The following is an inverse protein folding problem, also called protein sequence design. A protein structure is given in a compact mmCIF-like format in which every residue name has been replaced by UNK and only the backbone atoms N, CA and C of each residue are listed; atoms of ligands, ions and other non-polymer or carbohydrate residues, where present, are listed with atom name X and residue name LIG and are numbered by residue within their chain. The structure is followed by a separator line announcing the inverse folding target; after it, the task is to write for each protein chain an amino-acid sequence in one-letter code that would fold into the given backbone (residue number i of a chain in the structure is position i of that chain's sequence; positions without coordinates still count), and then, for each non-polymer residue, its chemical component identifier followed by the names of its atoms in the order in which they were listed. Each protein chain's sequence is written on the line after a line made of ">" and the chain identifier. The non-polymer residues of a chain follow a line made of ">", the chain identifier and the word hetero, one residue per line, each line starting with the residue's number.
data_IF_957316595841
#
_entry.id   IF_957316595841
#
_cell.length_a   1.000
_cell.length_b   1.000
_cell.length_c   1.000
_cell.angle_alpha   90.00
_cell.angle_beta   90.00
_cell.angle_gamma   90.00
#
_symmetry.space_group_name_H-M   'P 1'
#
loop_
_entity.id
_entity.type
_entity.pdbx_description
1 polymer ?
#
# COMPACT_ATOMS: atom_id res chain seq x y z
N UNK A 1 18.01 -28.51 -33.86
CA UNK A 1 16.82 -28.21 -33.01
C UNK A 1 16.30 -27.52 -31.94
N UNK A 2 15.91 -25.86 -32.94
CA UNK A 2 15.92 -24.97 -32.28
C UNK A 2 13.93 -24.59 -32.43
N UNK A 3 12.76 -24.40 -31.33
CA UNK A 3 11.35 -24.56 -31.39
C UNK A 3 11.20 -23.20 -32.26
N UNK A 4 10.68 -22.89 -33.27
CA UNK A 4 9.52 -22.16 -33.71
C UNK A 4 8.58 -22.52 -32.96
N UNK A 5 8.43 -21.36 -31.76
CA UNK A 5 7.32 -20.82 -31.48
C UNK A 5 6.20 -20.37 -32.57
N UNK A 6 5.16 -20.70 -32.77
CA UNK A 6 4.07 -20.36 -33.78
C UNK A 6 3.62 -18.95 -33.23
N UNK A 7 3.78 -18.22 -34.28
CA UNK A 7 2.68 -16.92 -34.02
C UNK A 7 1.45 -17.15 -33.37
N UNK A 8 0.66 -18.34 -33.65
CA UNK A 8 -0.09 -18.35 -32.87
C UNK A 8 -0.39 -19.01 -31.95
N UNK A 9 0.55 -19.35 -31.15
CA UNK A 9 1.20 -19.76 -29.86
C UNK A 9 1.91 -18.06 -28.76
N UNK A 10 2.26 -17.34 -29.44
CA UNK A 10 2.53 -16.12 -29.40
C UNK A 10 0.98 -14.93 -29.09
N UNK A 11 0.20 -14.83 -30.08
CA UNK A 11 -0.79 -14.42 -29.46
C UNK A 11 -1.89 -15.19 -28.19
N UNK A 12 -2.22 -16.17 -28.22
CA UNK A 12 -2.60 -17.11 -27.06
C UNK A 12 -2.10 -16.57 -25.90
N UNK A 13 -0.67 -16.68 -25.43
CA UNK A 13 0.23 -16.41 -24.87
C UNK A 13 0.10 -14.71 -23.98
N UNK A 14 0.01 -13.89 -24.96
CA UNK A 14 -0.63 -12.43 -24.96
C UNK A 14 -2.04 -11.91 -24.31
N UNK A 15 -2.88 -12.88 -25.56
CA UNK A 15 -3.96 -12.84 -24.72
C UNK A 15 -4.25 -13.26 -23.74
N UNK A 16 -4.15 -14.23 -22.37
CA UNK A 16 -3.40 -14.67 -21.72
C UNK A 16 -3.04 -13.92 -20.64
N UNK A 17 -1.84 -13.39 -20.70
CA UNK A 17 -1.15 -12.68 -20.00
C UNK A 17 -2.62 -11.12 -19.89
N UNK A 18 -2.73 -10.65 -20.95
CA UNK A 18 -3.41 -9.33 -21.26
C UNK A 18 -4.75 -9.87 -19.99
N UNK A 19 -5.84 -11.02 -20.40
CA UNK A 19 -6.81 -11.42 -19.30
C UNK A 19 -6.49 -11.47 -17.83
N UNK A 20 -5.18 -11.70 -17.35
CA UNK A 20 -4.89 -11.79 -16.48
C UNK A 20 -4.77 -10.17 -15.70
N UNK A 21 -4.17 -9.77 -16.52
CA UNK A 21 -3.99 -8.44 -16.08
C UNK A 21 -5.61 -7.48 -15.69
N UNK A 22 -6.51 -8.15 -17.02
CA UNK A 22 -7.51 -7.27 -16.60
C UNK A 22 -8.83 -8.00 -15.47
N UNK A 23 -8.17 -9.02 -14.89
CA UNK A 23 -8.81 -9.65 -13.58
C UNK A 23 -7.82 -9.18 -12.43
N UNK A 24 -6.81 -8.69 -12.59
CA UNK A 24 -5.96 -8.22 -11.65
C UNK A 24 -6.63 -6.84 -11.20
N UNK A 25 -6.24 -5.94 -12.72
CA UNK A 25 -7.08 -4.95 -12.43
C UNK A 25 -8.46 -4.69 -11.75
N UNK A 26 -8.98 -5.16 -12.21
CA UNK A 26 -10.73 -5.59 -11.65
C UNK A 26 -10.80 -6.21 -9.66
N UNK A 27 -9.78 -6.47 -9.76
CA UNK A 27 -9.58 -7.07 -8.16
C UNK A 27 -9.27 -5.73 -7.36
N UNK A 28 -8.72 -5.01 -8.16
CA UNK A 28 -7.57 -3.94 -6.88
C UNK A 28 -8.77 -2.52 -7.16
N UNK A 29 -9.47 -2.42 -8.32
CA UNK A 29 -10.36 -1.39 -8.53
C UNK A 29 -11.50 -1.76 -7.47
N UNK A 30 -12.10 -2.66 -7.26
CA UNK A 30 -13.07 -3.28 -6.37
C UNK A 30 -12.61 -2.75 -5.11
N UNK A 31 -11.55 -3.09 -4.44
CA UNK A 31 -10.80 -2.82 -3.50
C UNK A 31 -10.25 -1.37 -3.10
N UNK A 32 -10.11 -0.43 -3.94
CA UNK A 32 -9.74 1.12 -3.80
C UNK A 32 -11.16 1.87 -4.10
N UNK A 33 -12.14 1.45 -4.96
CA UNK A 33 -13.64 1.55 -4.72
C UNK A 33 -14.48 1.72 -3.04
N UNK A 34 -14.35 0.66 -2.18
CA UNK A 34 -14.25 0.77 -0.93
C UNK A 34 -13.34 1.33 -0.22
N UNK A 35 -12.06 1.75 -0.16
CA UNK A 35 -11.03 2.41 0.45
C UNK A 35 -11.23 4.11 -0.22
N UNK A 36 -11.05 4.43 -1.21
CA UNK A 36 -11.10 5.87 -1.43
C UNK A 36 -12.26 7.11 -0.86
N UNK A 37 -13.49 6.42 -0.26
CA UNK A 37 -14.65 7.10 0.79
C UNK A 37 -14.17 7.53 2.01
N UNK A 38 -13.39 6.31 2.17
CA UNK A 38 -12.97 6.37 3.51
C UNK A 38 -11.44 6.96 4.00
N UNK A 39 -11.07 7.48 2.67
CA UNK A 39 -9.65 8.32 3.09
C UNK A 39 -9.74 9.41 3.03
N UNK A 40 -9.48 10.10 4.33
CA UNK A 40 -9.78 11.52 4.83
C UNK A 40 -10.81 11.81 4.53
N UNK A 41 -11.61 11.30 5.30
CA UNK A 41 -13.14 11.27 5.21
C UNK A 41 -13.22 13.56 5.48
N UNK A 42 -14.11 14.17 5.01
CA UNK A 42 -14.25 15.15 5.29
C UNK A 42 -13.20 16.26 4.93
N UNK A 43 -12.12 15.58 4.34
CA UNK A 43 -10.89 16.93 3.59
C UNK A 43 -11.47 17.99 2.57
N UNK A 44 -11.33 18.65 2.13
CA UNK A 44 -12.34 19.46 1.27
C UNK A 44 -11.96 19.72 0.03
N UNK A 45 -11.07 18.82 -0.38
CA UNK A 45 -10.01 18.64 -1.61
C UNK A 45 -10.28 17.18 -2.02
N UNK A 46 -10.15 16.47 -1.28
CA UNK A 46 -10.25 14.83 -1.53
C UNK A 46 -12.09 14.22 -1.45
N UNK A 47 -12.68 14.74 -0.78
CA UNK A 47 -13.99 14.17 -0.56
C UNK A 47 -14.48 14.87 -1.68
N UNK A 48 -14.06 15.91 -3.09
CA UNK A 48 -14.53 16.15 -4.28
C UNK A 48 -14.22 14.79 -5.37
N UNK A 49 -14.72 14.90 -6.64
CA UNK A 49 -14.80 14.02 -7.12
C UNK A 49 -13.25 14.06 -7.59
N UNK A 50 -12.73 15.00 -7.96
CA UNK A 50 -11.29 15.20 -8.74
C UNK A 50 -10.73 14.77 -7.72
N UNK A 51 -10.60 14.89 -6.21
CA UNK A 51 -9.88 14.49 -5.54
C UNK A 51 -9.64 13.19 -5.38
N UNK A 52 -10.63 12.40 -5.59
CA UNK A 52 -11.18 11.40 -5.13
C UNK A 52 -10.62 10.38 -6.67
N UNK A 53 -10.85 10.88 -7.99
CA UNK A 53 -10.50 10.61 -9.33
C UNK A 53 -8.46 10.55 -9.25
N UNK A 54 -8.03 11.44 -8.87
CA UNK A 54 -6.69 11.84 -8.62
C UNK A 54 -5.87 10.87 -7.75
N UNK A 55 -6.76 10.46 -6.53
CA UNK A 55 -5.90 9.70 -5.85
C UNK A 55 -5.99 8.06 -6.33
N UNK A 56 -6.96 7.73 -6.81
CA UNK A 56 -7.34 6.84 -7.76
C UNK A 56 -6.90 6.55 -9.08
N UNK A 57 -6.23 7.39 -9.80
CA UNK A 57 -5.10 7.28 -10.52
C UNK A 57 -3.90 6.83 -10.56
N UNK A 58 -3.14 7.51 -9.28
CA UNK A 58 -1.96 7.31 -8.43
C UNK A 58 -1.75 5.91 -7.91
N UNK A 59 -3.05 5.52 -7.54
CA UNK A 59 -3.21 3.85 -6.90
C UNK A 59 -3.12 2.86 -7.84
N UNK A 60 -3.79 3.00 -9.33
CA UNK A 60 -4.05 2.43 -10.29
C UNK A 60 -2.68 2.33 -11.17
N UNK A 61 -2.10 3.25 -10.92
CA UNK A 61 -1.08 3.98 -11.91
C UNK A 61 0.26 3.08 -11.17
N UNK A 62 0.18 2.74 -9.89
CA UNK A 62 1.10 2.02 -9.04
C UNK A 62 0.82 0.85 -9.31
N UNK A 63 -0.23 0.26 -9.13
CA UNK A 63 -0.64 -1.19 -8.72
C UNK A 63 -0.31 -1.90 -10.36
N UNK A 64 -0.14 -1.06 -11.56
CA UNK A 64 0.19 -1.69 -12.71
C UNK A 64 1.96 -1.69 -13.39
N UNK A 65 2.53 -0.41 -12.45
CA UNK A 65 3.86 -0.55 -12.07
C UNK A 65 4.36 -1.44 -11.34
N UNK A 66 3.67 -1.97 -10.47
CA UNK A 66 4.39 -3.17 -9.47
C UNK A 66 3.44 -4.17 -9.16
N UNK A 67 2.91 -5.00 -9.70
CA UNK A 67 2.20 -5.80 -10.07
C UNK A 67 2.20 -7.19 -8.39
N UNK A 68 3.27 -7.22 -8.36
CA UNK A 68 3.85 -8.16 -7.03
C UNK A 68 2.82 -7.21 -5.77
N UNK A 69 3.17 -5.95 -5.18
CA UNK A 69 2.29 -5.30 -4.70
C UNK A 69 1.14 -4.82 -4.87
N UNK A 70 0.35 -4.84 -6.33
CA UNK A 70 -0.84 -4.42 -7.10
C UNK A 70 -0.75 -3.11 -5.91
N UNK A 71 -2.53 -3.44 -5.24
CA UNK A 71 -3.11 -2.67 -4.54
C UNK A 71 -3.15 -3.27 -2.91
N UNK A 72 -2.19 -2.48 -1.73
CA UNK A 72 -2.45 -3.32 -0.68
C UNK A 72 -3.24 -2.26 0.29
N UNK A 73 -4.47 -2.22 0.82
CA UNK A 73 -4.99 -1.80 1.78
C UNK A 73 -4.21 -1.16 3.12
N UNK A 74 -4.24 0.50 2.93
CA UNK A 74 -3.46 1.12 3.59
C UNK A 74 -2.74 2.10 2.56
N UNK A 75 -2.17 1.76 1.39
CA UNK A 75 -1.47 2.66 0.63
C UNK A 75 -2.36 3.94 0.32
N UNK A 76 -3.40 3.57 0.00
CA UNK A 76 -4.69 4.65 -0.05
C UNK A 76 -4.14 6.04 0.95
N UNK A 77 -4.06 5.81 2.43
CA UNK A 77 -3.91 6.95 3.08
C UNK A 77 -2.30 8.02 2.56
N UNK A 78 -1.46 7.02 2.21
CA UNK A 78 0.10 7.02 1.88
C UNK A 78 -0.09 7.72 0.63
N UNK A 79 -0.79 7.44 -0.57
CA UNK A 79 -0.88 8.10 -1.86
C UNK A 79 -1.67 9.38 -1.18
N UNK A 80 -2.78 9.47 -0.75
CA UNK A 80 -3.32 10.94 -0.41
C UNK A 80 -2.69 12.02 0.28
N UNK A 81 -1.99 11.34 0.85
CA UNK A 81 -1.13 12.61 2.13
C UNK A 81 -0.22 13.24 1.32
N UNK A 82 0.53 12.26 0.22
CA UNK A 82 1.52 12.95 -1.00
C UNK A 82 0.76 13.67 -2.02
N UNK A 83 -0.43 13.13 -2.43
CA UNK A 83 -1.17 14.12 -3.14
C UNK A 83 -1.82 15.51 -2.35
N UNK A 84 -1.85 15.55 -1.08
CA UNK A 84 -2.07 16.77 -0.58
C UNK A 84 -0.94 17.42 -0.23
N UNK A 85 0.77 17.33 -0.41
CA UNK A 85 1.99 17.96 0.43
C UNK A 85 2.47 18.00 -1.12
N UNK A 86 2.14 17.27 -2.30
CA UNK A 86 3.02 17.73 -3.57
C UNK A 86 2.18 18.76 -4.59
N UNK A 87 3.23 19.27 -5.64
CA UNK A 87 2.29 20.36 -6.23
C UNK A 87 1.44 19.73 -7.58
N UNK A 88 2.30 18.34 -7.42
CA UNK A 88 1.33 17.64 -9.14
C UNK A 88 0.53 16.06 -8.93
N UNK A 89 -0.15 15.58 -9.68
CA UNK A 89 0.03 14.31 -9.12
C UNK A 89 0.67 13.28 -9.63
N UNK A 90 1.55 13.88 -10.60
CA UNK A 90 3.17 13.47 -11.13
C UNK A 90 3.65 12.61 -9.98
N UNK A 91 4.35 14.34 -9.41
CA UNK A 91 4.95 14.10 -8.23
C UNK A 91 4.69 13.60 -7.36
N UNK A 92 3.26 13.31 -6.90
CA UNK A 92 3.19 12.29 -5.69
C UNK A 92 3.20 10.92 -6.34
N UNK A 93 2.59 10.23 -7.79
CA UNK A 93 3.08 9.38 -8.39
C UNK A 93 4.58 8.64 -8.19
N UNK A 94 5.45 9.37 -8.21
CA UNK A 94 7.09 9.21 -8.06
C UNK A 94 7.12 8.96 -6.99
N UNK A 95 6.88 9.97 -5.81
CA UNK A 95 7.08 9.99 -4.78
C UNK A 95 6.83 8.58 -3.64
N UNK A 96 5.83 8.28 -4.18
CA UNK A 96 5.41 6.90 -4.37
C UNK A 96 6.04 5.71 -4.07
N UNK A 97 6.55 6.11 -5.49
CA UNK A 97 7.40 4.82 -6.28
C UNK A 97 8.50 5.01 -5.73
N UNK A 98 9.57 5.77 -5.22
CA UNK A 98 10.23 6.21 -4.71
C UNK A 98 10.46 5.43 -2.78
N UNK A 99 9.38 6.13 -2.69
CA UNK A 99 8.82 5.29 -0.84
C UNK A 99 9.34 4.29 -0.82
N UNK A 100 8.06 3.41 -1.80
CA UNK A 100 8.11 1.72 -2.12
C UNK A 100 9.26 1.35 -2.16
N UNK A 101 9.55 1.27 -3.48
CA UNK A 101 10.91 0.65 -4.10
C UNK A 101 12.30 0.68 -3.21
N UNK A 102 12.69 2.19 -2.59
CA UNK A 102 14.03 2.20 -2.50
C UNK A 102 13.57 2.74 -1.02
N UNK A 103 12.92 2.91 0.08
CA UNK A 103 12.95 3.49 1.34
C UNK A 103 12.48 2.72 2.08
N UNK A 104 11.39 2.04 2.29
CA UNK A 104 10.64 1.05 2.83
C UNK A 104 11.50 0.02 3.21
N UNK A 105 11.38 -0.75 3.63
CA UNK A 105 11.48 -2.43 3.88
C UNK A 105 10.76 -2.96 3.03
N UNK A 106 11.71 -3.87 1.84
CA UNK A 106 10.91 -4.70 0.92
C UNK A 106 9.79 -5.34 1.22
N UNK A 107 9.12 -5.84 0.56
CA UNK A 107 7.91 -6.45 0.95
C UNK A 107 7.01 -6.26 2.09
N UNK A 108 6.63 -4.82 2.11
CA UNK A 108 5.89 -4.42 3.09
C UNK A 108 4.80 -4.22 2.51
N UNK A 109 3.99 -4.41 1.49
CA UNK A 109 3.14 -4.22 0.87
C UNK A 109 2.44 -5.58 0.07
N UNK A 110 3.71 -6.77 -0.10
CA UNK A 110 3.52 -7.84 -1.21
C UNK A 110 2.30 -8.50 -0.20
N UNK A 111 1.44 -9.32 -1.11
CA UNK A 111 0.31 -10.15 -0.42
C UNK A 111 0.52 -11.01 1.01
N UNK A 112 2.01 -11.27 1.24
CA UNK A 112 2.78 -12.09 2.81
C UNK A 112 2.69 -10.91 3.89
N UNK A 113 2.63 -9.70 3.73
CA UNK A 113 3.26 -8.13 4.28
C UNK A 113 4.65 -8.78 4.97
N UNK A 114 5.26 -9.23 4.57
CA UNK A 114 6.58 -10.14 5.39
C UNK A 114 7.67 -8.81 5.56
N UNK A 115 7.53 -7.76 4.80
CA UNK A 115 8.27 -6.31 5.58
C UNK A 115 7.80 -5.72 6.52
N UNK A 116 6.57 -5.91 6.20
CA UNK A 116 5.59 -5.46 7.92
C UNK A 116 5.92 -6.18 9.19
N UNK A 117 5.83 -7.44 9.24
CA UNK A 117 6.38 -8.12 9.95
C UNK A 117 7.65 -8.11 10.20
N UNK A 118 8.13 -7.79 9.66
CA UNK A 118 10.03 -7.41 10.35
C UNK A 118 10.01 -6.45 11.13
N UNK A 119 8.95 -5.43 10.63
CA UNK A 119 9.22 -4.16 11.45
C UNK A 119 7.86 -4.62 12.61
N UNK A 120 7.06 -5.12 12.43
CA UNK A 120 6.63 -5.21 14.07
C UNK A 120 7.35 -6.22 14.88
N UNK A 121 7.98 -7.29 14.68
CA UNK A 121 9.16 -7.42 15.07
C UNK A 121 10.32 -6.89 15.79
N UNK A 122 10.72 -5.90 14.98
CA UNK A 122 11.85 -4.67 15.69
C UNK A 122 11.15 -4.00 16.76
N UNK A 123 9.93 -3.77 16.22
CA UNK A 123 8.77 -2.60 17.44
C UNK A 123 9.01 -3.44 18.74
N UNK A 124 8.22 -5.04 18.79
CA UNK A 124 8.37 -5.61 19.47
C UNK A 124 9.74 -5.27 20.70
N UNK A 125 10.63 -5.71 20.06
CA UNK A 125 11.75 -6.03 20.51
C UNK A 125 12.48 -4.83 21.26
N UNK A 126 11.96 -3.81 20.24
CA UNK A 126 12.57 -2.31 20.84
C UNK A 126 11.11 -2.15 22.28
N UNK A 127 10.05 -2.08 22.41
CA UNK A 127 9.09 -2.36 23.24
C UNK A 127 9.85 -2.40 24.63
N UNK A 128 9.95 -4.04 24.35
CA UNK A 128 10.81 -4.63 25.69
C UNK A 128 12.00 -4.02 25.91
N UNK A 129 12.53 -3.69 25.47
CA UNK A 129 13.72 -3.42 25.96
C UNK A 129 13.71 -1.57 26.14
N UNK A 130 12.84 -0.93 25.44
CA UNK A 130 12.81 0.47 26.02
C UNK A 130 11.53 1.05 27.13
N UNK A 131 10.73 0.11 27.17
CA UNK A 131 9.16 -0.11 27.98
C UNK A 131 9.09 -1.61 28.68
N UNK A 132 10.06 -2.21 29.16
CA UNK A 132 9.96 -3.42 30.23
C UNK A 132 8.56 -3.78 30.69
N UNK A 133 7.83 -2.16 31.23
CA UNK A 133 6.73 -2.75 32.07
C UNK A 133 5.56 -2.67 31.16
N UNK A 134 5.71 -2.18 30.23
CA UNK A 134 4.38 -1.87 29.26
C UNK A 134 4.68 -3.27 28.36
N UNK A 135 5.70 -3.86 28.00
CA UNK A 135 5.71 -5.11 27.13
C UNK A 135 5.18 -6.08 28.23
N UNK A 136 5.72 -6.59 29.21
CA UNK A 136 5.16 -7.01 30.51
C UNK A 136 3.87 -7.39 30.28
N UNK A 137 3.07 -6.21 30.42
CA UNK A 137 1.81 -6.03 30.98
C UNK A 137 0.79 -6.48 29.43
N UNK A 138 1.16 -5.73 28.38
CA UNK A 138 0.89 -6.15 26.94
C UNK A 138 0.98 -7.89 27.09
N UNK A 139 1.95 -8.25 27.47
CA UNK A 139 2.42 -9.86 27.23
C UNK A 139 1.36 -10.82 28.16
N UNK A 140 1.13 -10.36 29.85
CA UNK A 140 0.21 -10.82 30.66
C UNK A 140 -1.31 -10.75 30.45
N UNK A 141 -1.48 -9.62 29.59
CA UNK A 141 -2.81 -9.86 28.87
C UNK A 141 -3.22 -10.59 27.54
N UNK A 142 -1.67 -11.02 27.08
CA UNK A 142 -2.00 -12.07 25.94
C UNK A 142 -2.37 -11.02 24.35
N UNK A 143 -2.50 -9.78 24.70
CA UNK A 143 -2.36 -9.01 23.47
C UNK A 143 -1.16 -8.86 22.87
N UNK A 144 -1.43 -9.07 21.77
CA UNK A 144 -0.52 -9.23 20.05
C UNK A 144 -0.53 -7.71 19.58
N UNK A 145 0.71 -6.97 20.35
CA UNK A 145 0.86 -5.59 19.38
C UNK A 145 0.56 -5.87 17.99
N UNK A 146 1.02 -6.75 17.16
CA UNK A 146 0.73 -6.37 15.59
C UNK A 146 -0.76 -6.18 15.45
N UNK A 147 -1.66 -6.43 16.09
CA UNK A 147 -3.08 -5.77 16.05
C UNK A 147 -3.56 -4.30 15.49
N UNK A 148 -2.66 -3.87 16.25
CA UNK A 148 -2.09 -2.38 16.13
C UNK A 148 -1.36 -1.69 15.46
N UNK A 149 -0.03 -2.08 15.57
CA UNK A 149 0.85 -1.83 14.47
C UNK A 149 0.91 -2.09 13.26
N UNK A 150 -0.05 -3.17 12.90
CA UNK A 150 -0.56 -3.54 11.34
C UNK A 150 -1.05 -2.02 10.53
N UNK A 151 -1.50 -1.33 11.21
CA UNK A 151 -1.74 -0.10 10.45
C UNK A 151 -1.14 1.03 10.77
N UNK A 152 -0.07 1.28 11.78
CA UNK A 152 0.60 2.11 11.66
C UNK A 152 1.62 2.47 10.86
N UNK A 153 2.39 0.66 10.83
CA UNK A 153 3.12 0.53 9.85
C UNK A 153 2.65 0.76 7.94
N UNK A 154 1.47 0.02 7.76
CA UNK A 154 0.87 0.02 6.63
C UNK A 154 0.31 1.32 6.13
N UNK A 155 -0.07 2.29 6.56
CA UNK A 155 -0.45 3.30 6.87
C UNK A 155 0.87 4.46 6.73
N UNK A 156 1.68 4.27 7.32
CA UNK A 156 2.78 5.06 8.22
C UNK A 156 2.48 5.85 8.69
N UNK A 157 1.77 5.45 9.85
CA UNK A 157 0.66 6.69 10.75
C UNK A 157 -0.17 7.46 10.28
N UNK A 158 -0.52 7.32 8.92
CA UNK A 158 -0.92 9.03 8.57
C UNK A 158 -2.44 8.71 8.75
N UNK A 159 -3.26 7.75 8.94
CA UNK A 159 -4.10 7.37 9.47
C UNK A 159 -4.29 7.56 11.17
N UNK A 160 -3.37 7.25 11.89
CA UNK A 160 -3.61 7.23 13.51
C UNK A 160 -3.05 8.42 13.82
N UNK A 161 -2.35 9.39 13.37
CA UNK A 161 -1.89 10.50 13.81
C UNK A 161 -2.08 11.68 12.77
N UNK A 162 -2.35 12.67 13.33
CA UNK A 162 -2.42 14.09 13.02
C UNK A 162 -1.51 13.99 11.95
N UNK A 163 -2.33 14.88 10.71
CA UNK A 163 -1.52 15.50 9.81
C UNK A 163 0.44 16.75 10.03
N UNK A 164 -0.24 17.08 10.88
CA UNK A 164 1.13 18.09 11.03
C UNK A 164 2.01 17.62 11.96
N UNK A 165 2.19 15.70 12.26
CA UNK A 165 2.66 15.10 12.96
C UNK A 165 3.66 14.24 12.00
N UNK A 166 3.08 13.82 10.86
CA UNK A 166 3.56 12.97 9.75
C UNK A 166 3.65 13.60 8.96
#
# INVERSE_FOLDING_TARGET
>A
MKAMLNLSVFITILSSIWRKMLEECESWEMMLAKDLPRTFPCHPWLDTPEGQASLRRVLVGYSFRDSDVGYCQGLNYVAALLLLVMKTEEDAFWMLAVLLENVLVNDCYTDNLSGCHVEQRVFRDMLAKKCPRIAAHLEAMEFDVSLVTTEWFLCLFCKSLPSEVV
#
